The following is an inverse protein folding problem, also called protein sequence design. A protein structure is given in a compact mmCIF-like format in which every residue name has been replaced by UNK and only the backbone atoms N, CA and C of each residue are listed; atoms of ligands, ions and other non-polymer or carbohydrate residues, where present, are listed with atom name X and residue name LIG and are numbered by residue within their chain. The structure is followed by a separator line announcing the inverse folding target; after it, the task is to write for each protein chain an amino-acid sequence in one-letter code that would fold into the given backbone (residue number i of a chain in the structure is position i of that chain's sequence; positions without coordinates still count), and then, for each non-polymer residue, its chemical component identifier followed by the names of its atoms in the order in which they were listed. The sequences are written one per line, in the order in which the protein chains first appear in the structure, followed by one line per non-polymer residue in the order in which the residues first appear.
data_IF_553512230103
#
_entry.id   IF_553512230103
#
_cell.length_a   1.000
_cell.length_b   1.000
_cell.length_c   1.000
_cell.angle_alpha   90.00
_cell.angle_beta   90.00
_cell.angle_gamma   90.00
#
_symmetry.space_group_name_H-M   'P 1'
#
loop_
_entity.id
_entity.type
_entity.pdbx_description
1 polymer ?
#
# COMPACT_ATOMS: atom_id res chain seq x y z
N UNK A 1 -30.17 -40.13 -21.10
CA UNK A 1 -29.62 -39.31 -20.82
C UNK A 1 -28.55 -38.50 -21.25
N UNK A 2 -28.85 -37.01 -21.74
CA UNK A 2 -27.99 -36.42 -23.09
C UNK A 2 -27.07 -35.97 -21.87
N UNK A 3 -25.81 -36.20 -21.91
CA UNK A 3 -24.64 -34.99 -21.61
C UNK A 3 -24.78 -33.50 -22.11
N UNK A 4 -25.03 -32.88 -21.59
CA UNK A 4 -25.21 -31.37 -22.27
C UNK A 4 -23.87 -30.98 -22.38
N UNK A 5 -23.58 -30.84 -23.60
CA UNK A 5 -22.17 -30.13 -23.84
C UNK A 5 -21.95 -29.07 -23.14
N UNK A 6 -21.57 -28.60 -22.08
CA UNK A 6 -20.77 -27.04 -21.57
C UNK A 6 -19.96 -26.51 -22.99
N UNK A 7 -20.69 -25.30 -23.56
CA UNK A 7 -20.12 -24.83 -24.83
C UNK A 7 -18.91 -23.77 -23.91
N UNK A 8 -17.90 -24.24 -24.31
CA UNK A 8 -16.51 -23.56 -24.07
C UNK A 8 -16.43 -21.99 -24.21
N UNK A 9 -17.06 -21.31 -23.18
CA UNK A 9 -16.83 -19.95 -23.70
C UNK A 9 -15.29 -19.53 -24.01
N UNK A 10 -14.94 -18.94 -25.08
CA UNK A 10 -13.97 -18.74 -26.02
C UNK A 10 -13.40 -17.25 -25.43
N UNK A 11 -12.60 -17.11 -24.07
CA UNK A 11 -12.32 -15.88 -24.07
C UNK A 11 -11.08 -15.39 -24.64
N UNK A 12 -10.97 -13.79 -25.11
CA UNK A 12 -9.79 -13.64 -26.01
C UNK A 12 -8.68 -14.29 -25.22
N UNK A 13 -8.39 -13.42 -24.10
CA UNK A 13 -6.79 -13.80 -23.48
C UNK A 13 -6.74 -15.36 -23.23
N UNK A 14 -6.17 -15.53 -22.96
CA UNK A 14 -5.46 -16.60 -23.74
C UNK A 14 -4.27 -17.27 -22.42
N UNK A 15 -3.51 -16.20 -21.81
CA UNK A 15 -2.29 -15.74 -20.90
C UNK A 15 -2.65 -14.58 -20.20
N UNK A 16 -2.39 -15.03 -18.78
CA UNK A 16 -2.07 -13.73 -17.54
C UNK A 16 -0.64 -13.64 -17.31
N UNK A 17 -0.40 -12.96 -17.09
CA UNK A 17 1.21 -12.43 -16.51
C UNK A 17 1.08 -11.58 -15.44
N UNK A 18 1.92 -12.27 -14.26
CA UNK A 18 1.23 -11.17 -12.74
C UNK A 18 2.42 -11.21 -12.45
N UNK A 19 2.71 -10.06 -12.49
CA UNK A 19 3.91 -9.01 -11.79
C UNK A 19 3.41 -8.85 -10.66
N UNK A 20 4.15 -8.95 -9.45
CA UNK A 20 4.03 -8.57 -8.43
C UNK A 20 5.32 -8.03 -7.93
N UNK A 21 4.85 -6.94 -7.26
CA UNK A 21 6.23 -5.75 -6.95
C UNK A 21 6.35 -5.48 -5.83
N UNK A 22 6.89 -5.39 -4.76
CA UNK A 22 7.19 -4.90 -3.31
C UNK A 22 7.39 -3.51 -2.78
N UNK A 23 7.13 -3.61 -1.56
CA UNK A 23 6.88 -2.72 -1.01
C UNK A 23 6.96 -0.97 -1.08
N UNK A 24 5.52 -0.62 -2.13
CA UNK A 24 5.47 0.68 -2.89
C UNK A 24 4.01 0.66 -2.34
N UNK A 25 3.30 1.53 -1.83
CA UNK A 25 1.70 2.12 -1.82
C UNK A 25 1.29 2.83 -3.33
N UNK A 26 0.09 3.12 -2.95
CA UNK A 26 -0.28 3.57 -4.22
C UNK A 26 0.10 5.04 -4.59
N UNK A 27 0.02 5.76 -3.57
CA UNK A 27 -0.19 7.23 -3.63
C UNK A 27 1.42 7.43 -3.45
N UNK A 28 2.30 6.41 -3.33
CA UNK A 28 3.65 6.68 -3.56
C UNK A 28 4.20 6.38 -5.18
N UNK A 29 4.03 5.75 -5.82
CA UNK A 29 3.71 5.32 -7.35
C UNK A 29 3.12 6.00 -8.14
N UNK A 30 1.75 6.23 -8.11
CA UNK A 30 0.37 6.71 -8.62
C UNK A 30 -0.03 7.54 -8.44
N UNK A 31 0.40 8.12 -6.89
CA UNK A 31 -0.46 9.23 -6.46
C UNK A 31 -0.43 10.88 -7.14
N UNK A 32 0.15 11.17 -7.82
CA UNK A 32 0.64 12.58 -8.68
C UNK A 32 0.00 12.15 -9.77
N UNK A 33 -0.21 11.10 -10.40
CA UNK A 33 -0.69 10.73 -12.00
C UNK A 33 -2.18 11.25 -12.48
N UNK A 34 -2.40 11.99 -11.43
CA UNK A 34 -4.06 12.82 -11.70
C UNK A 34 -3.87 13.80 -13.25
N UNK A 35 -2.25 14.17 -12.81
CA UNK A 35 -2.22 14.87 -13.98
C UNK A 35 -2.02 14.37 -15.81
N UNK A 36 -1.81 13.04 -15.58
CA UNK A 36 -1.97 12.20 -16.79
C UNK A 36 -3.53 11.96 -16.93
N UNK A 37 -3.89 11.57 -16.06
CA UNK A 37 -5.27 10.69 -15.93
C UNK A 37 -6.26 11.18 -14.56
N UNK A 38 -7.14 12.16 -14.52
CA UNK A 38 -7.85 12.81 -13.84
C UNK A 38 -8.99 11.81 -12.95
N UNK A 39 -9.26 10.57 -13.72
CA UNK A 39 -10.00 9.46 -12.92
C UNK A 39 -9.30 8.87 -11.88
N UNK A 40 -7.80 8.84 -11.83
CA UNK A 40 -6.96 8.55 -10.81
C UNK A 40 -7.94 8.78 -9.36
N UNK A 41 -8.12 7.85 -8.19
CA UNK A 41 -7.93 8.21 -7.10
C UNK A 41 -6.71 8.46 -6.61
N UNK A 42 -5.66 9.66 -6.71
CA UNK A 42 -4.48 10.12 -6.25
C UNK A 42 -4.57 11.09 -5.68
N UNK A 43 -3.48 11.53 -4.67
CA UNK A 43 -3.49 13.00 -4.20
C UNK A 43 -3.62 13.93 -5.15
N UNK A 44 -4.21 14.83 -4.22
CA UNK A 44 -4.52 16.44 -4.57
C UNK A 44 -3.76 17.65 -4.10
N UNK A 45 -2.61 17.38 -3.20
CA UNK A 45 -1.77 18.62 -2.62
C UNK A 45 -2.33 18.89 -1.32
N UNK A 46 -3.19 18.48 -0.99
CA UNK A 46 -4.06 18.66 0.57
C UNK A 46 -3.16 18.12 1.62
N UNK A 47 -2.93 16.66 0.69
CA UNK A 47 -2.39 15.32 1.67
C UNK A 47 -1.40 15.98 3.24
N UNK A 48 -1.51 15.31 4.28
CA UNK A 48 -0.52 16.04 4.98
C UNK A 48 -0.41 15.13 6.72
N UNK A 49 0.28 15.01 7.06
CA UNK A 49 0.18 14.19 8.26
C UNK A 49 0.78 15.15 9.63
N UNK A 50 0.42 14.64 10.65
CA UNK A 50 0.95 15.29 11.99
C UNK A 50 2.36 14.14 12.09
N UNK A 51 3.22 15.14 13.02
CA UNK A 51 4.58 14.06 13.26
C UNK A 51 3.80 13.29 14.62
N UNK A 52 3.28 13.91 15.56
CA UNK A 52 2.64 13.41 16.28
C UNK A 52 0.73 13.58 16.53
N UNK A 53 -0.09 12.45 16.03
CA UNK A 53 -1.04 12.63 16.26
C UNK A 53 -2.02 13.18 17.57
N UNK A 54 -1.33 12.79 18.24
CA UNK A 54 -1.42 13.10 19.55
C UNK A 54 -1.89 14.83 20.58
N UNK A 55 -0.40 15.31 19.43
CA UNK A 55 -0.15 16.63 19.69
C UNK A 55 -0.86 17.56 18.38
N UNK A 56 -2.04 18.35 19.03
CA UNK A 56 -2.22 19.78 17.98
C UNK A 56 -1.41 20.72 17.58
N UNK A 57 -0.86 20.70 18.19
CA UNK A 57 0.41 21.89 17.65
C UNK A 57 2.03 21.45 17.19
N UNK A 58 2.11 20.00 16.81
CA UNK A 58 2.86 19.19 15.97
C UNK A 58 3.00 19.76 14.78
N UNK A 59 4.20 19.47 14.27
CA UNK A 59 4.64 19.98 13.08
C UNK A 59 4.13 18.77 11.96
N UNK A 60 3.46 19.00 10.81
CA UNK A 60 2.56 18.87 9.65
C UNK A 60 3.84 18.56 8.56
N UNK A 61 3.72 17.52 8.20
CA UNK A 61 4.17 17.18 7.16
C UNK A 61 3.53 17.09 6.16
N UNK A 62 3.02 17.84 4.95
CA UNK A 62 2.50 17.21 3.85
C UNK A 62 3.14 16.61 2.61
N UNK A 63 2.52 15.88 1.84
CA UNK A 63 2.83 15.21 0.66
C UNK A 63 3.43 15.56 -0.09
N UNK A 64 4.79 15.11 -0.73
CA UNK A 64 5.25 15.66 -1.75
C UNK A 64 5.43 15.21 -2.83
N UNK A 65 6.07 15.34 -3.87
CA UNK A 65 6.43 15.02 -5.62
C UNK A 65 7.73 14.15 -5.52
N UNK A 66 8.54 14.75 -4.15
CA UNK A 66 10.11 14.27 -4.57
C UNK A 66 10.45 12.91 -4.22
N UNK A 67 10.12 12.14 -4.67
CA UNK A 67 10.08 10.69 -3.85
C UNK A 67 11.31 10.50 -4.36
N UNK A 68 11.74 9.22 -4.15
CA UNK A 68 13.24 9.19 -4.31
C UNK A 68 13.73 7.51 -4.05
N UNK A 69 14.99 7.41 -3.60
CA UNK A 69 15.14 6.18 -2.92
C UNK A 69 14.67 6.37 -1.32
N UNK A 70 13.94 4.84 -0.63
CA UNK A 70 13.57 5.17 0.94
C UNK A 70 14.48 3.74 1.33
N UNK A 71 14.97 4.69 2.04
CA UNK A 71 15.54 4.02 3.49
C UNK A 71 16.69 4.69 4.71
N UNK A 72 15.82 4.16 5.75
CA UNK A 72 15.50 2.77 6.19
C UNK A 72 14.05 2.20 5.32
N UNK A 73 13.90 1.25 5.14
CA UNK A 73 12.81 0.88 4.36
C UNK A 73 11.44 0.89 5.67
N UNK A 74 10.78 1.67 5.42
CA UNK A 74 9.66 2.02 6.18
C UNK A 74 8.80 0.89 6.88
N UNK A 75 8.70 0.46 8.16
CA UNK A 75 8.23 -0.43 8.94
C UNK A 75 6.36 -0.92 8.27
N UNK A 76 6.15 -1.86 8.07
CA UNK A 76 5.03 -2.73 7.02
C UNK A 76 4.57 -3.53 7.69
N UNK A 77 4.92 -3.80 9.31
CA UNK A 77 4.29 -5.01 10.21
C UNK A 77 3.48 -4.64 10.22
N UNK A 78 2.57 -5.47 10.96
CA UNK A 78 0.77 -4.98 11.74
C UNK A 78 0.87 -4.08 12.32
N UNK A 79 1.74 -3.76 13.30
CA UNK A 79 1.70 -2.83 14.57
C UNK A 79 1.97 -1.47 13.88
N UNK A 80 2.91 -1.36 12.86
CA UNK A 80 3.36 -0.50 12.18
C UNK A 80 2.43 0.00 11.44
N UNK A 81 1.58 -0.38 10.50
CA UNK A 81 0.35 -0.46 9.62
C UNK A 81 -0.68 -0.02 10.30
N UNK A 82 -1.23 -0.69 11.31
CA UNK A 82 -2.26 -0.25 12.64
C UNK A 82 -1.62 1.27 13.28
N UNK A 83 -0.38 1.54 13.22
CA UNK A 83 -0.65 2.84 13.56
C UNK A 83 -0.43 3.88 12.48
N UNK A 84 -0.15 3.96 11.31
CA UNK A 84 -0.35 4.62 10.36
C UNK A 84 -1.63 4.89 9.54
N UNK A 85 -2.50 3.66 9.88
CA UNK A 85 -3.66 4.18 9.42
C UNK A 85 -5.21 4.57 10.54
N UNK A 86 -4.71 4.52 11.65
CA UNK A 86 -5.33 4.93 13.20
C UNK A 86 -4.75 6.04 13.68
N UNK A 87 -3.39 6.13 13.54
CA UNK A 87 -3.12 6.74 14.59
C UNK A 87 -2.34 6.97 15.71
N UNK A 88 -3.12 5.56 16.03
CA UNK A 88 -2.75 5.10 17.24
C UNK A 88 -1.31 4.17 17.58
N UNK A 89 -0.68 3.87 18.57
CA UNK A 89 0.21 2.74 18.40
C UNK A 89 -0.60 1.02 19.16
N UNK A 90 -0.49 0.35 18.41
CA UNK A 90 -0.92 -0.82 18.94
C UNK A 90 -0.78 -1.21 20.24
N UNK A 91 -1.52 -1.46 21.19
CA UNK A 91 -1.34 -1.77 22.52
C UNK A 91 -1.65 -3.69 23.00
N UNK A 92 -0.27 -3.97 22.78
CA UNK A 92 -1.12 -5.85 23.10
C UNK A 92 -1.60 -6.01 24.39
N UNK A 93 -1.74 -4.93 25.66
CA UNK A 93 -2.39 -5.40 26.96
C UNK A 93 -3.42 -5.21 26.80
N UNK A 94 -4.12 -4.22 25.80
CA UNK A 94 -5.99 -3.65 25.77
C UNK A 94 -5.91 -3.50 24.17
N UNK A 95 -5.74 -4.45 23.23
CA UNK A 95 -6.09 -4.26 21.53
C UNK A 95 -7.09 -4.02 21.75
N UNK A 96 -7.50 -2.50 20.69
CA UNK A 96 -8.44 -2.50 19.88
C UNK A 96 -8.44 -2.76 18.71
N UNK A 97 -8.83 -3.84 18.23
CA UNK A 97 -9.44 -4.38 16.71
C UNK A 97 -10.31 -3.54 15.86
N UNK A 98 -10.46 -2.40 16.35
CA UNK A 98 -11.80 -1.91 15.62
C UNK A 98 -11.22 -0.49 15.74
N UNK A 99 -10.06 0.19 15.40
CA UNK A 99 -9.64 1.36 15.71
C UNK A 99 -10.74 2.39 14.38
N UNK A 100 -10.92 3.62 15.04
CA UNK A 100 -11.19 4.78 13.97
C UNK A 100 -9.75 5.00 12.60
N UNK A 101 -10.46 4.49 11.38
CA UNK A 101 -9.32 4.71 10.26
C UNK A 101 -9.16 6.26 9.69
N UNK A 102 -8.12 6.81 10.22
CA UNK A 102 -7.67 8.01 9.81
C UNK A 102 -6.87 8.99 9.00
N UNK A 103 -6.16 7.80 8.66
CA UNK A 103 -5.10 7.48 7.87
C UNK A 103 -3.88 8.92 7.96
N UNK A 104 -3.71 9.17 9.22
CA UNK A 104 -3.16 10.09 9.32
C UNK A 104 -1.82 9.75 10.69
N UNK A 105 -1.37 8.76 10.65
CA UNK A 105 -0.33 8.18 11.01
C UNK A 105 0.81 7.66 10.51
N UNK A 106 1.07 8.23 9.34
CA UNK A 106 2.27 7.56 8.36
C UNK A 106 3.56 8.68 8.95
N UNK A 107 3.62 9.92 9.00
CA UNK A 107 4.45 10.50 9.53
C UNK A 107 5.14 10.00 10.64
N UNK A 108 4.17 9.94 12.01
CA UNK A 108 4.11 9.97 13.47
C UNK A 108 5.20 8.43 13.32
N UNK A 109 4.40 7.07 12.66
CA UNK A 109 5.40 6.11 13.05
C UNK A 109 6.84 6.82 11.87
N UNK A 110 6.87 6.99 11.12
CA UNK A 110 7.91 7.24 10.20
C UNK A 110 9.45 7.93 11.36
N UNK A 111 8.94 8.89 12.23
CA UNK A 111 9.77 9.82 12.95
C UNK A 111 9.90 8.83 13.95
N UNK A 112 9.57 8.11 14.69
CA UNK A 112 9.78 6.95 15.78
C UNK A 112 10.76 5.57 15.10
N UNK A 113 10.42 5.59 13.64
CA UNK A 113 11.33 4.70 13.28
C UNK A 113 12.76 5.45 13.06
N UNK A 114 12.97 6.65 12.25
CA UNK A 114 13.98 7.60 12.17
C UNK A 114 13.87 9.13 12.18
N UNK A 115 14.11 9.45 12.91
CA UNK A 115 14.47 11.05 13.08
C UNK A 115 14.65 11.09 11.59
N UNK A 116 13.91 12.26 11.06
CA UNK A 116 13.70 12.60 9.57
C UNK A 116 13.05 12.19 8.71
N UNK A 117 12.43 10.60 8.96
CA UNK A 117 12.09 9.84 7.95
C UNK A 117 10.67 9.98 7.77
N UNK A 118 9.76 11.19 7.80
CA UNK A 118 8.65 11.43 7.61
C UNK A 118 8.65 11.95 6.37
N UNK A 119 9.93 13.14 6.22
CA UNK A 119 10.07 13.99 5.09
C UNK A 119 10.39 13.02 3.97
N UNK A 120 10.67 11.64 4.37
CA UNK A 120 11.30 10.35 3.06
C UNK A 120 9.74 9.81 2.41
N UNK A 121 8.93 9.43 3.67
CA UNK A 121 7.75 8.46 3.39
C UNK A 121 6.84 9.14 2.78
N UNK A 122 6.35 10.65 3.09
CA UNK A 122 5.56 11.56 2.91
C UNK A 122 5.91 11.65 1.39
N UNK A 123 5.84 11.00 0.19
CA UNK A 123 6.55 11.75 -1.27
C UNK A 123 5.78 10.53 -2.33
N UNK A 124 5.53 10.82 -3.11
CA UNK A 124 5.32 10.42 -3.89
C UNK A 124 5.88 10.34 -5.41
N UNK A 125 6.44 9.68 -6.40
CA UNK A 125 7.27 9.81 -7.55
C UNK A 125 6.03 10.68 -8.46
N UNK A 126 6.64 12.01 -9.18
CA UNK A 126 6.02 12.21 -10.45
C UNK A 126 6.05 11.28 -11.68
N UNK A 127 5.01 10.93 -12.77
CA UNK A 127 4.95 10.67 -13.56
C UNK A 127 6.35 10.25 -14.10
N UNK A 128 7.29 11.32 -14.69
CA UNK A 128 8.37 11.63 -15.23
C UNK A 128 9.58 11.21 -14.72
N UNK A 129 9.79 10.97 -13.27
CA UNK A 129 10.48 10.08 -12.49
C UNK A 129 10.04 8.31 -12.75
N UNK A 130 9.11 7.75 -13.15
CA UNK A 130 8.80 6.45 -13.22
C UNK A 130 8.61 6.42 -14.45
N UNK A 131 8.87 6.64 -15.67
CA UNK A 131 8.19 6.53 -17.22
C UNK A 131 7.55 5.16 -17.73
N UNK A 132 8.22 4.07 -16.97
CA UNK A 132 7.46 3.30 -17.51
C UNK A 132 5.98 2.95 -16.82
N UNK A 133 6.15 3.39 -15.57
CA UNK A 133 4.40 3.57 -15.11
C UNK A 133 3.85 4.59 -15.73
N UNK A 134 4.46 5.80 -16.09
CA UNK A 134 3.48 6.36 -16.89
C UNK A 134 3.46 6.23 -18.36
N UNK A 135 4.09 5.34 -18.95
CA UNK A 135 3.25 4.86 -20.05
C UNK A 135 1.99 4.13 -19.68
N UNK A 136 2.62 3.23 -19.03
CA UNK A 136 1.50 1.89 -18.51
C UNK A 136 0.15 2.68 -18.26
N UNK A 137 -0.38 3.65 -17.79
CA UNK A 137 -1.42 4.19 -16.92
C UNK A 137 -1.62 5.33 -18.57
N UNK A 138 -1.42 5.39 -19.20
CA UNK A 138 -1.46 6.45 -20.42
C UNK A 138 -2.13 4.85 -21.19
N UNK A 139 -1.67 4.24 -21.82
CA UNK A 139 -2.21 2.82 -22.77
C UNK A 139 -3.20 2.02 -21.88
N UNK A 140 -3.28 2.28 -20.72
CA UNK A 140 -3.70 0.89 -19.90
C UNK A 140 -5.06 0.95 -19.26
N UNK A 141 -5.86 0.10 -18.10
CA UNK A 141 -6.35 0.49 -17.48
C UNK A 141 -5.72 0.35 -16.09
N UNK A 142 -6.24 1.47 -15.08
CA UNK A 142 -5.96 1.29 -13.63
C UNK A 142 -6.89 1.00 -12.59
N UNK A 143 -6.29 -0.08 -11.83
CA UNK A 143 -7.61 -0.46 -10.51
C UNK A 143 -6.77 -0.15 -9.87
N UNK A 144 -7.59 1.96 -9.45
CA UNK A 144 -6.95 2.59 -7.97
C UNK A 144 -7.79 2.67 -6.94
N UNK A 145 -8.13 1.46 -6.86
CA UNK A 145 -9.18 0.75 -5.72
C UNK A 145 -8.87 -0.98 -5.23
N UNK A 146 -7.48 -1.00 -5.30
CA UNK A 146 -6.92 -2.33 -5.16
C UNK A 146 -6.07 -2.00 -3.84
N UNK A 147 -6.61 -3.58 -2.59
CA UNK A 147 -6.13 -3.02 -1.45
C UNK A 147 -5.44 -4.69 -0.95
N UNK A 148 -4.44 -4.24 -0.37
CA UNK A 148 -3.72 -5.67 0.28
C UNK A 148 -5.13 -6.13 1.17
N UNK A 149 -4.46 -7.71 0.87
CA UNK A 149 -5.55 -8.33 2.00
C UNK A 149 -5.66 -8.33 2.83
N UNK A 150 -4.68 -7.74 3.93
CA UNK A 150 -4.41 -7.72 5.54
C UNK A 150 -3.39 -7.02 5.68
N UNK A 151 -3.37 -6.53 6.48
CA UNK A 151 -2.24 -5.28 6.95
C UNK A 151 -1.29 -5.93 7.98
N UNK A 152 -0.79 -6.65 6.75
CA UNK A 152 0.63 -7.53 7.06
C UNK A 152 1.66 -6.99 6.61
N UNK A 153 2.87 -7.76 6.22
CA UNK A 153 3.93 -7.42 5.42
C UNK A 153 4.37 -8.36 4.24
N UNK A 154 5.05 -8.42 3.70
CA UNK A 154 4.61 -9.00 2.22
C UNK A 154 4.42 -10.48 2.20
N UNK A 155 4.54 -11.50 3.14
CA UNK A 155 4.98 -13.19 2.50
C UNK A 155 2.99 -13.52 2.81
N UNK A 156 2.29 -13.29 4.18
CA UNK A 156 0.75 -12.71 3.67
C UNK A 156 0.10 -12.78 2.83
N UNK A 157 0.37 -11.32 2.18
CA UNK A 157 -0.06 -11.14 1.25
C UNK A 157 0.45 -11.49 -0.38
N UNK A 158 1.73 -12.30 -0.57
CA UNK A 158 1.90 -12.89 -1.98
C UNK A 158 1.32 -14.00 -1.40
N UNK A 159 1.23 -14.69 -0.51
CA UNK A 159 0.06 -16.21 -0.43
C UNK A 159 -1.58 -15.72 -0.75
N UNK A 160 -2.05 -14.40 -0.36
CA UNK A 160 -3.39 -14.69 -0.89
C UNK A 160 -3.54 -13.87 -2.19
N UNK A 161 -2.45 -13.73 -3.09
CA UNK A 161 -2.55 -13.21 -4.45
C UNK A 161 -2.38 -14.68 -5.21
N UNK A 162 -1.95 -16.07 -4.48
CA UNK A 162 -2.17 -16.81 -5.22
C UNK A 162 -2.69 -18.15 -4.47
N UNK A 163 -3.31 -17.69 -3.26
CA UNK A 163 -4.25 -18.87 -2.53
C UNK A 163 -5.59 -17.88 -2.39
N UNK A 164 -5.88 -17.12 -1.79
CA UNK A 164 -6.96 -16.12 -1.38
C UNK A 164 -6.72 -16.27 0.18
N UNK A 165 -5.77 -16.70 0.59
CA UNK A 165 -5.95 -17.42 2.12
C UNK A 165 -4.62 -17.26 2.60
N UNK A 166 -3.86 -16.57 3.95
CA UNK A 166 -2.21 -16.81 4.51
C UNK A 166 -2.94 -17.77 5.27
N UNK A 167 -3.66 -18.88 5.80
CA UNK A 167 -3.44 -19.61 6.61
C UNK A 167 -3.73 -19.53 7.48
N UNK A 168 -3.70 -18.07 8.25
CA UNK A 168 -3.76 -17.22 9.63
C UNK A 168 -2.05 -16.73 9.68
N UNK A 169 -1.47 -16.88 8.46
CA UNK A 169 -0.25 -16.02 8.66
C UNK A 169 0.12 -14.61 8.95
N UNK A 170 0.76 -13.81 9.63
CA UNK A 170 0.52 -12.37 9.44
C UNK A 170 1.96 -11.53 9.55
N UNK A 171 2.96 -12.35 9.93
CA UNK A 171 4.05 -11.99 9.69
C UNK A 171 5.11 -13.22 8.74
N UNK A 172 6.43 -12.78 8.32
CA UNK A 172 7.58 -13.33 7.86
C UNK A 172 8.03 -14.74 9.28
N UNK A 173 7.64 -15.91 8.73
CA UNK A 173 7.90 -17.21 9.31
C UNK A 173 8.48 -18.38 8.72
N UNK A 174 9.80 -18.59 8.70
CA UNK A 174 10.39 -19.43 8.07
C UNK A 174 9.37 -20.92 8.08
N UNK A 175 8.67 -21.09 9.33
CA UNK A 175 7.84 -22.18 8.72
C UNK A 175 7.04 -22.63 7.60
N UNK A 176 6.78 -21.25 7.17
CA UNK A 176 6.09 -21.09 6.01
C UNK A 176 6.78 -21.93 5.01
N UNK A 177 7.99 -21.56 5.00
CA UNK A 177 8.67 -21.98 3.66
C UNK A 177 9.04 -23.43 3.30
N UNK A 178 8.67 -24.08 4.20
CA UNK A 178 9.19 -25.34 4.16
C UNK A 178 8.42 -26.86 4.27
N UNK A 179 6.40 -26.29 4.34
CA UNK A 179 5.97 -27.02 3.77
C UNK A 179 5.56 -26.85 2.19
#
# INVERSE_FOLDING_TARGET
MAAEASSATSFPIKTVVVLVQENRSFDHMLGWFKSLNPEIDGVTGSESNFVSTSDPNSNQVTFKDSAGYVDPDPDHSFQAIYEQVSGKTWDTNNPDPNPVITMNGFAQNAERTQAGLSETVMNGFKPDAVPVFKELVTEFAVCDRWFASLPASTQPNRLYVHSATSHGAMIFSVDIILQ
#
